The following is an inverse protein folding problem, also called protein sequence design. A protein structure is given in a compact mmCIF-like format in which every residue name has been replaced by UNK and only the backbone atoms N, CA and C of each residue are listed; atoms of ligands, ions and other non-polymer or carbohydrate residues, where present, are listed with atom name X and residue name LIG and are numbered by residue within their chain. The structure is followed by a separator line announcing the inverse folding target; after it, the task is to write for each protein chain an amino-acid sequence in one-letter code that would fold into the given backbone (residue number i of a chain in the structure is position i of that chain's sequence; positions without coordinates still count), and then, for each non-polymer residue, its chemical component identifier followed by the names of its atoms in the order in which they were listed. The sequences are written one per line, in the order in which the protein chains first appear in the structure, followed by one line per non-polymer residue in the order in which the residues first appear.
data_IF_122102736884
#
_entry.id   IF_122102736884
#
_cell.length_a   1.000
_cell.length_b   1.000
_cell.length_c   1.000
_cell.angle_alpha   90.00
_cell.angle_beta   90.00
_cell.angle_gamma   90.00
#
_symmetry.space_group_name_H-M   'P 1'
#
loop_
_entity.id
_entity.type
_entity.pdbx_description
1 polymer ?
#
# COMPACT_ATOMS: atom_id res chain seq x y z
N UNK A 1 18.54 -2.29 7.03
CA UNK A 1 17.83 -3.14 6.57
C UNK A 1 16.52 -2.95 6.71
N UNK A 2 16.42 -3.46 8.36
CA UNK A 2 15.07 -3.24 8.83
C UNK A 2 14.55 -2.00 8.69
N UNK A 3 15.05 -0.96 8.73
CA UNK A 3 15.16 0.81 8.48
C UNK A 3 14.73 0.83 7.36
N UNK A 4 14.62 0.17 6.48
CA UNK A 4 14.86 0.17 4.75
C UNK A 4 13.33 0.58 4.74
N UNK A 5 12.12 -0.26 5.18
CA UNK A 5 11.22 -1.10 5.20
C UNK A 5 10.12 -0.23 6.33
N UNK A 6 8.58 0.46 5.43
CA UNK A 6 7.75 0.99 5.88
C UNK A 6 7.07 -0.13 5.84
N UNK A 7 6.55 -0.79 6.73
CA UNK A 7 5.48 -2.13 6.79
C UNK A 7 3.70 -1.36 6.83
N UNK A 8 2.90 -1.49 5.69
CA UNK A 8 1.55 -1.08 5.79
C UNK A 8 0.98 -2.31 6.46
N UNK A 9 0.05 -1.98 6.94
CA UNK A 9 -0.89 -3.15 8.13
C UNK A 9 -1.92 -2.62 8.56
N UNK A 10 -3.37 -3.43 8.45
CA UNK A 10 -4.00 -3.03 9.24
C UNK A 10 -3.56 -2.53 10.55
N UNK A 11 -3.37 -3.22 11.42
CA UNK A 11 -2.87 -3.44 12.74
C UNK A 11 -2.14 -2.21 13.32
N UNK A 12 -1.13 -1.35 12.81
CA UNK A 12 -0.49 -0.44 13.18
C UNK A 12 -0.14 0.64 12.15
N UNK A 13 -1.57 1.10 11.64
CA UNK A 13 -1.65 2.43 11.11
C UNK A 13 -0.81 3.38 11.28
N UNK A 14 -0.79 3.74 12.44
CA UNK A 14 0.00 5.12 13.10
C UNK A 14 0.85 5.31 13.11
N UNK A 15 1.70 4.12 12.64
CA UNK A 15 3.27 4.61 12.43
C UNK A 15 3.96 4.49 11.08
N UNK A 16 2.86 4.23 10.34
CA UNK A 16 2.96 4.15 8.74
C UNK A 16 3.09 5.73 8.43
N UNK A 17 4.10 6.23 7.18
CA UNK A 17 4.54 7.43 7.05
C UNK A 17 3.45 8.02 6.34
N UNK A 18 2.43 7.93 5.79
CA UNK A 18 1.00 8.49 5.07
C UNK A 18 -0.45 8.39 5.96
N UNK A 19 -0.82 9.25 6.56
CA UNK A 19 -1.81 9.21 7.74
C UNK A 19 -2.75 9.70 7.35
N UNK A 20 -4.16 10.11 7.09
CA UNK A 20 -5.34 10.39 6.89
C UNK A 20 -5.58 12.00 6.89
N UNK A 21 -5.25 12.95 5.53
CA UNK A 21 -5.34 13.97 6.04
C UNK A 21 -6.83 14.40 6.29
N UNK A 22 -7.02 15.76 6.26
CA UNK A 22 -8.52 16.49 6.96
C UNK A 22 -8.87 16.36 5.30
N UNK A 23 -9.92 16.03 5.04
CA UNK A 23 -11.04 15.82 4.17
C UNK A 23 -10.72 17.72 3.61
N UNK A 24 -10.31 17.44 2.33
CA UNK A 24 -10.57 19.12 1.64
C UNK A 24 -12.09 19.68 1.73
N UNK A 25 -12.16 21.41 1.53
CA UNK A 25 -13.18 22.00 1.78
C UNK A 25 -13.60 21.74 0.23
N UNK A 26 -14.33 21.03 -0.40
CA UNK A 26 -14.73 20.79 -1.67
C UNK A 26 -13.65 19.10 -2.08
N UNK A 27 -14.80 18.64 -2.29
CA UNK A 27 -14.68 16.93 -2.68
C UNK A 27 -13.48 16.81 -3.95
N UNK A 28 -12.17 17.09 -3.37
CA UNK A 28 -11.54 16.56 -4.69
C UNK A 28 -10.34 15.67 -4.20
N UNK A 29 -10.05 14.52 -5.17
CA UNK A 29 -9.66 13.36 -4.87
C UNK A 29 -8.46 13.17 -4.59
N UNK A 30 -8.15 12.49 -3.68
CA UNK A 30 -6.85 12.04 -2.61
C UNK A 30 -5.57 11.62 -3.73
N UNK A 31 -4.49 12.30 -3.79
CA UNK A 31 -3.37 12.00 -3.65
C UNK A 31 -3.10 10.59 -4.44
N UNK A 32 -3.70 9.88 -2.90
CA UNK A 32 -2.72 8.20 -2.45
C UNK A 32 -4.41 7.64 -1.42
N UNK A 33 -5.23 6.99 -1.90
CA UNK A 33 -5.85 6.29 -1.00
C UNK A 33 -5.27 5.12 -1.08
N UNK A 34 -5.43 5.03 0.51
CA UNK A 34 -4.99 3.34 1.44
C UNK A 34 -6.48 2.52 1.85
N UNK A 35 -6.67 1.74 0.69
CA UNK A 35 -7.27 0.72 1.28
C UNK A 35 -7.16 -0.59 2.25
N UNK A 36 -7.24 -0.71 3.63
CA UNK A 36 -6.88 -1.46 4.39
C UNK A 36 -7.66 -2.71 4.71
N UNK A 37 -7.61 -3.31 3.85
CA UNK A 37 -8.51 -4.71 3.93
C UNK A 37 -7.51 -5.70 4.30
N UNK A 38 -7.89 -7.12 4.32
CA UNK A 38 -7.22 -8.19 4.90
C UNK A 38 -5.65 -8.23 3.41
N UNK A 39 -5.86 -7.41 2.48
CA UNK A 39 -4.70 -7.33 1.65
C UNK A 39 -4.42 -5.90 1.32
N UNK A 40 -3.97 -4.99 2.35
CA UNK A 40 -4.01 -3.39 1.99
C UNK A 40 -3.21 -3.11 0.16
N UNK A 41 -4.22 -1.99 0.09
CA UNK A 41 -4.32 -1.84 -1.49
C UNK A 41 -3.54 -0.17 -1.08
N UNK A 42 -2.87 0.16 -2.21
CA UNK A 42 -2.23 1.84 -2.83
C UNK A 42 -3.46 2.33 -4.10
N UNK A 43 -4.17 3.30 -4.00
CA UNK A 43 -4.45 3.86 -5.23
C UNK A 43 -3.44 4.81 -5.28
N UNK A 44 -2.88 5.08 -6.57
CA UNK A 44 -2.01 6.49 -6.87
C UNK A 44 -2.49 7.06 -8.25
N UNK A 45 -3.15 8.19 -7.89
CA UNK A 45 -3.33 9.48 -8.64
C UNK A 45 -2.16 9.19 -10.06
N UNK A 46 -2.64 9.01 -11.37
CA UNK A 46 -1.74 8.60 -12.20
C UNK A 46 -1.01 9.75 -12.40
N UNK A 47 -0.71 11.21 -11.75
CA UNK A 47 0.31 11.85 -12.15
C UNK A 47 1.51 11.36 -11.27
N UNK A 48 1.11 11.55 -10.23
CA UNK A 48 2.18 10.53 -9.47
C UNK A 48 2.71 9.41 -9.22
N UNK A 49 1.93 8.21 -10.03
CA UNK A 49 1.95 6.95 -10.74
C UNK A 49 2.89 7.08 -11.55
N UNK A 50 2.76 7.71 -12.61
CA UNK A 50 3.77 7.88 -13.55
C UNK A 50 5.10 7.67 -13.48
N UNK A 51 5.43 8.36 -11.93
CA UNK A 51 6.80 8.85 -11.34
C UNK A 51 7.13 7.36 -10.34
N UNK A 52 6.57 6.76 -10.44
CA UNK A 52 6.80 4.92 -9.39
C UNK A 52 7.00 4.43 -10.35
N UNK A 53 5.81 3.92 -11.67
CA UNK A 53 6.16 3.24 -12.30
C UNK A 53 7.72 2.09 -13.10
N UNK A 54 8.35 3.46 -13.05
CA UNK A 54 9.34 2.88 -14.24
C UNK A 54 10.16 2.79 -12.83
N UNK A 55 10.33 3.19 -12.05
CA UNK A 55 11.08 1.97 -10.67
C UNK A 55 10.92 1.21 -10.05
N UNK A 56 9.23 0.89 -9.71
CA UNK A 56 8.56 -0.41 -8.86
C UNK A 56 8.14 -1.00 -10.32
N UNK A 57 9.08 -1.99 -11.53
CA UNK A 57 9.03 -2.46 -12.54
C UNK A 57 8.83 -4.29 -11.76
N UNK A 58 9.25 -4.45 -10.66
CA UNK A 58 9.30 -6.33 -10.89
C UNK A 58 8.43 -6.59 -9.82
N UNK A 59 7.50 -7.24 -9.83
CA UNK A 59 6.99 -8.31 -8.92
C UNK A 59 5.37 -7.60 -9.10
N UNK A 60 5.16 -6.53 -9.34
CA UNK A 60 4.37 -5.43 -9.68
C UNK A 60 3.52 -5.54 -11.23
N UNK A 61 2.52 -5.92 -10.99
CA UNK A 61 1.19 -5.24 -12.10
C UNK A 61 0.43 -4.04 -11.85
N UNK A 62 0.91 -2.75 -12.74
CA UNK A 62 0.23 -1.92 -12.80
C UNK A 62 -0.98 -1.37 -12.90
N UNK A 63 -2.24 -1.97 -12.57
CA UNK A 63 -3.70 -1.83 -13.39
C UNK A 63 -4.28 0.04 -13.17
N UNK A 64 -4.94 0.05 -14.05
CA UNK A 64 -6.31 1.24 -14.07
C UNK A 64 -6.81 1.05 -12.97
N UNK A 65 -7.27 1.87 -12.33
CA UNK A 65 -8.39 2.04 -11.24
C UNK A 65 -8.80 2.68 -11.46
N UNK A 66 -10.38 3.12 -10.59
CA UNK A 66 -11.00 4.08 -10.55
C UNK A 66 -11.35 4.10 -8.44
N UNK A 67 -11.22 5.14 -7.87
CA UNK A 67 -11.95 5.34 -6.74
C UNK A 67 -13.83 5.80 -6.57
N UNK A 68 -14.17 4.86 -6.17
CA UNK A 68 -15.63 5.65 -5.16
C UNK A 68 -15.82 5.75 -4.33
N UNK A 69 -16.22 7.04 -4.25
CA UNK A 69 -16.24 7.34 -3.01
C UNK A 69 -18.00 8.00 -2.73
N UNK A 70 -18.98 7.65 -3.55
CA UNK A 70 -19.87 7.89 -3.25
C UNK A 70 -21.26 6.47 -2.24
N UNK A 71 -21.83 7.76 -1.56
CA UNK A 71 -22.68 6.94 -0.38
C UNK A 71 -23.66 5.46 -1.35
N UNK A 72 -23.91 4.90 -0.12
CA UNK A 72 -24.50 3.53 -0.56
C UNK A 72 -25.77 4.14 -1.05
N UNK A 73 -26.19 3.56 -2.52
CA UNK A 73 -27.19 3.91 -3.56
C UNK A 73 -27.19 5.49 -3.46
N UNK A 74 -26.28 5.78 -4.26
CA UNK A 74 -25.86 6.88 -4.68
C UNK A 74 -27.29 8.03 -5.63
N UNK A 75 -27.76 9.01 -5.87
CA UNK A 75 -27.96 9.20 -6.74
C UNK A 75 -27.51 9.85 -7.94
N UNK A 76 -27.75 10.27 -9.31
CA UNK A 76 -26.28 10.67 -10.28
C UNK A 76 -25.88 11.61 -9.53
N UNK A 77 -26.27 12.67 -8.67
CA UNK A 77 -25.83 14.13 -8.59
C UNK A 77 -25.06 13.53 -7.54
N UNK A 78 -25.19 11.92 -6.75
CA UNK A 78 -23.98 11.97 -5.85
C UNK A 78 -22.99 11.12 -6.16
N UNK A 79 -23.00 10.86 -7.54
CA UNK A 79 -21.82 10.18 -7.54
C UNK A 79 -20.39 10.50 -7.71
N UNK A 80 -19.40 9.96 -6.75
CA UNK A 80 -18.15 10.56 -6.50
C UNK A 80 -16.97 9.54 -6.95
N UNK A 81 -17.35 9.62 -8.26
CA UNK A 81 -16.28 8.48 -8.72
C UNK A 81 -14.91 9.28 -9.50
N UNK A 82 -14.07 9.45 -9.12
CA UNK A 82 -12.30 9.95 -9.38
C UNK A 82 -11.80 8.66 -10.54
N UNK A 83 -11.29 8.94 -11.62
CA UNK A 83 -10.74 8.20 -12.62
C UNK A 83 -9.51 8.36 -12.29
N UNK A 84 -8.65 8.01 -13.54
CA UNK A 84 -7.21 8.10 -13.17
C UNK A 84 -6.33 7.74 -12.36
N UNK A 85 -6.65 6.26 -11.27
CA UNK A 85 -5.81 5.70 -10.54
C UNK A 85 -5.21 4.89 -11.36
N UNK A 86 -3.69 4.73 -10.40
CA UNK A 86 -3.19 3.44 -10.67
C UNK A 86 -3.08 2.40 -9.62
N UNK A 87 -2.81 1.14 -9.48
CA UNK A 87 -2.85 0.22 -8.35
C UNK A 87 -1.67 -0.38 -9.13
N UNK A 88 -0.41 -0.78 -8.02
CA UNK A 88 0.40 -1.69 -8.19
C UNK A 88 -0.48 -2.86 -7.62
N UNK A 89 -0.90 -3.93 -8.62
CA UNK A 89 -1.06 -5.02 -7.70
C UNK A 89 0.51 -5.94 -7.59
N UNK A 90 0.41 -5.90 -6.44
CA UNK A 90 2.01 -6.91 -6.15
C UNK A 90 1.54 -8.07 -5.93
N UNK A 91 2.48 -8.85 -6.70
CA UNK A 91 2.00 -10.21 -6.75
C UNK A 91 3.64 -10.90 -5.93
N UNK A 92 4.89 -9.95 -5.81
CA UNK A 92 6.33 -10.25 -5.23
C UNK A 92 5.76 -10.60 -3.62
N UNK A 93 5.95 -12.13 -3.23
CA UNK A 93 6.14 -12.38 -1.92
C UNK A 93 7.37 -12.72 -1.53
N UNK A 94 8.20 -12.13 -0.11
CA UNK A 94 9.32 -12.89 0.25
C UNK A 94 8.93 -13.54 1.67
N UNK A 95 9.62 -14.69 2.06
CA UNK A 95 9.52 -15.42 3.28
C UNK A 95 10.49 -14.39 4.25
N UNK A 96 9.71 -14.01 5.50
CA UNK A 96 11.09 -13.45 6.64
C UNK A 96 10.68 -13.70 7.74
N UNK A 97 10.18 -14.92 8.31
CA UNK A 97 9.91 -15.44 9.26
C UNK A 97 9.74 -16.80 9.55
N UNK A 98 9.76 -17.76 10.27
CA UNK A 98 9.57 -19.19 10.27
C UNK A 98 7.92 -19.51 10.89
N UNK A 99 7.54 -18.54 10.72
CA UNK A 99 5.97 -18.86 10.82
C UNK A 99 5.22 -19.66 9.98
N UNK A 100 4.06 -20.33 10.24
CA UNK A 100 3.07 -20.73 9.51
C UNK A 100 2.27 -19.84 8.19
N UNK A 101 1.94 -19.94 7.29
CA UNK A 101 1.09 -18.82 6.34
C UNK A 101 -0.24 -19.47 6.91
N UNK A 102 -0.57 -17.77 7.01
CA UNK A 102 -2.14 -17.49 7.63
C UNK A 102 -3.04 -17.42 6.70
N UNK A 103 -3.51 -18.49 6.34
CA UNK A 103 -4.23 -18.66 5.31
C UNK A 103 -6.00 -18.64 5.67
N UNK A 104 -6.54 -17.73 5.38
CA UNK A 104 -7.88 -17.34 6.15
C UNK A 104 -8.29 -17.36 7.56
N UNK A 105 -7.15 -16.96 8.04
CA UNK A 105 -6.96 -16.39 9.56
C UNK A 105 -7.16 -15.44 9.93
N UNK A 106 -7.93 -14.67 10.19
CA UNK A 106 -8.08 -13.36 11.35
C UNK A 106 -7.07 -12.70 11.96
N UNK A 107 -5.99 -13.74 12.29
CA UNK A 107 -4.65 -13.52 12.80
C UNK A 107 -3.26 -13.33 12.15
N UNK A 108 -3.75 -11.89 12.14
CA UNK A 108 -2.09 -11.41 11.00
C UNK A 108 -1.13 -11.13 12.28
N UNK A 109 -0.14 -11.66 11.70
CA UNK A 109 1.55 -11.29 12.20
C UNK A 109 1.54 -9.91 12.88
N UNK A 110 1.55 -10.17 13.92
CA UNK A 110 1.54 -8.90 14.72
C UNK A 110 2.91 -7.91 14.71
N UNK A 111 3.41 -6.75 13.87
CA UNK A 111 4.31 -6.04 13.67
C UNK A 111 5.26 -6.05 14.62
N UNK A 112 4.93 -5.71 15.97
CA UNK A 112 5.42 -5.38 17.65
C UNK A 112 6.05 -6.37 17.80
N UNK A 113 5.37 -7.55 17.87
CA UNK A 113 6.32 -9.08 18.73
C UNK A 113 6.50 -10.11 17.29
N UNK A 114 6.81 -9.73 16.11
CA UNK A 114 7.13 -10.46 15.09
C UNK A 114 8.50 -9.91 14.48
N UNK A 115 9.39 -10.91 15.16
CA UNK A 115 11.24 -10.52 14.06
C UNK A 115 11.23 -11.19 12.78
N UNK A 116 11.51 -10.07 11.58
CA UNK A 116 11.90 -10.35 10.62
C UNK A 116 13.17 -10.47 10.48
N UNK A 117 13.08 -11.90 9.87
CA UNK A 117 14.74 -12.03 8.77
C UNK A 117 15.24 -10.92 8.00
N UNK A 118 15.11 -9.76 7.56
CA UNK A 118 15.91 -9.39 6.10
C UNK A 118 17.16 -9.86 5.55
N UNK A 119 17.92 -10.90 6.78
CA UNK A 119 19.08 -11.15 5.52
C UNK A 119 18.47 -12.24 4.50
N UNK A 120 17.63 -12.54 5.06
CA UNK A 120 16.52 -13.20 3.51
C UNK A 120 16.71 -12.45 2.18
N UNK A 121 17.07 -11.52 2.43
CA UNK A 121 16.80 -9.80 1.38
C UNK A 121 18.11 -9.61 0.56
N UNK A 122 19.47 -10.22 1.61
CA UNK A 122 20.84 -9.67 0.84
C UNK A 122 21.14 -9.66 -0.38
N UNK A 123 20.99 -11.32 -0.95
CA UNK A 123 21.19 -11.48 -2.25
C UNK A 123 20.23 -11.14 -3.12
N UNK A 124 19.20 -10.37 -2.85
CA UNK A 124 18.01 -9.93 -3.72
C UNK A 124 18.28 -8.44 -3.77
N UNK A 125 18.49 -8.25 -5.41
CA UNK A 125 18.34 -6.50 -5.78
C UNK A 125 17.51 -5.67 -5.50
N UNK A 126 17.82 -4.14 -4.85
CA UNK A 126 16.94 -3.54 -3.97
C UNK A 126 15.64 -3.51 -5.56
N UNK A 127 15.88 -3.38 -6.79
CA UNK A 127 15.07 -3.05 -7.60
C UNK A 127 13.73 -4.52 -7.48
N UNK A 128 14.42 -5.34 -7.07
CA UNK A 128 13.21 -6.64 -6.63
C UNK A 128 12.64 -6.32 -5.71
N UNK A 129 12.93 -5.57 -4.88
CA UNK A 129 11.86 -5.72 -3.46
C UNK A 129 12.16 -4.43 -2.58
N UNK A 130 11.47 -3.65 -3.69
CA UNK A 130 10.79 -1.86 -3.71
C UNK A 130 9.91 -2.40 -3.10
N UNK A 131 8.85 -3.22 -3.47
CA UNK A 131 7.19 -2.83 -2.55
C UNK A 131 7.08 -4.68 -2.81
N UNK A 132 7.11 -5.60 -1.90
CA UNK A 132 6.25 -6.91 -1.82
C UNK A 132 5.65 -7.11 -0.52
N UNK A 133 4.92 -8.29 -0.25
CA UNK A 133 3.85 -8.85 0.38
C UNK A 133 4.80 -10.09 1.47
N UNK A 134 4.46 -10.10 2.87
CA UNK A 134 4.88 -11.51 3.56
C UNK A 134 4.29 -12.39 3.23
N UNK A 135 5.23 -13.76 2.17
CA UNK A 135 4.21 -14.86 2.04
C UNK A 135 3.54 -15.25 2.97
N UNK A 136 4.20 -15.44 4.38
CA UNK A 136 3.20 -16.03 5.72
C UNK A 136 1.75 -15.33 5.92
N UNK A 137 2.11 -14.06 5.88
CA UNK A 137 0.85 -13.00 5.59
C UNK A 137 0.41 -11.77 4.47
N UNK A 138 -0.28 -11.69 3.43
CA UNK A 138 -0.90 -10.96 2.64
C UNK A 138 -1.01 -9.85 3.25
N UNK A 139 -1.61 -9.59 4.85
CA UNK A 139 -2.42 -8.19 5.64
C UNK A 139 -0.55 -7.47 5.38
N UNK A 140 0.38 -7.88 4.78
CA UNK A 140 1.89 -7.40 5.48
C UNK A 140 2.26 -6.52 3.93
N UNK A 141 1.99 -5.70 3.22
CA UNK A 141 2.97 -5.14 2.40
C UNK A 141 4.32 -4.20 2.79
N UNK A 142 5.14 -4.85 2.74
CA UNK A 142 6.57 -3.91 2.73
C UNK A 142 7.09 -3.09 1.50
N UNK A 143 7.12 -2.11 1.91
CA UNK A 143 7.62 -0.34 1.08
C UNK A 143 8.50 -0.24 1.36
N UNK A 144 9.66 -0.11 0.62
CA UNK A 144 11.13 -0.12 0.34
C UNK A 144 11.34 1.90 0.95
N UNK A 145 11.82 2.05 1.05
CA UNK A 145 12.11 4.02 1.90
C UNK A 145 12.41 4.69 0.40
N UNK A 146 12.83 4.32 -0.45
CA UNK A 146 13.17 4.93 -1.86
C UNK A 146 11.63 5.15 -2.42
N UNK A 147 10.89 4.31 -2.19
CA UNK A 147 9.52 4.35 -2.82
C UNK A 147 8.84 5.19 -1.99
N UNK A 148 8.91 5.14 -0.43
CA UNK A 148 8.28 6.64 0.34
C UNK A 148 8.39 7.86 0.29
N UNK A 149 9.69 8.01 -0.13
CA UNK A 149 10.80 9.23 -0.34
C UNK A 149 10.07 10.06 -1.59
N UNK A 150 9.92 8.87 -2.85
CA UNK A 150 9.03 9.24 -4.03
C UNK A 150 8.01 9.87 -3.44
N UNK A 151 7.41 9.04 -2.93
CA UNK A 151 5.88 9.50 -2.37
C UNK A 151 5.37 10.60 -1.59
N UNK A 152 6.54 10.79 -0.78
CA UNK A 152 6.22 12.34 0.08
C UNK A 152 6.55 13.19 -0.79
N UNK A 153 7.04 13.04 -2.06
CA UNK A 153 7.50 14.43 -2.83
C UNK A 153 6.47 14.93 -3.31
N UNK A 154 5.28 14.14 -3.66
CA UNK A 154 4.30 14.33 -4.33
C UNK A 154 2.78 14.31 -4.16
N UNK A 155 2.52 13.45 -2.47
CA UNK A 155 1.46 13.17 -2.05
C UNK A 155 1.47 14.11 -1.24
N UNK A 156 -0.41 14.94 -1.42
CA UNK A 156 -0.19 15.79 -0.41
C UNK A 156 -1.90 15.31 0.52
N UNK A 157 -2.71 14.78 -0.13
CA UNK A 157 -3.67 14.71 -0.02
C UNK A 157 -3.67 12.58 -0.03
N UNK A 158 -3.82 12.37 1.42
CA UNK A 158 -4.21 10.84 1.52
C UNK A 158 -5.44 10.57 2.08
N UNK A 159 -6.28 9.39 1.89
CA UNK A 159 -7.58 9.11 2.35
C UNK A 159 -7.23 7.59 2.58
N UNK A 160 -7.77 7.32 3.71
CA UNK A 160 -7.61 5.44 4.16
C UNK A 160 -8.57 5.29 4.88
N UNK A 161 -9.28 3.94 4.29
CA UNK A 161 -10.49 3.64 3.93
C UNK A 161 -10.21 2.09 4.78
N UNK A 162 -10.74 2.25 5.79
CA UNK A 162 -11.27 0.75 6.38
C UNK A 162 -12.24 0.22 6.44
N UNK A 163 -12.00 -1.10 5.27
CA UNK A 163 -13.54 -1.43 4.80
C UNK A 163 -13.31 -3.40 5.80
#
# INVERSE_FOLDING_TARGET
MKDEYSILTKQNMDTFPFQQTPAPVGAAAPDLLLEMTFSPKLFIIGDIASKLEPLVQHGVEWLDARVDNSPSQPSDEQLEVYDNYRMPYIQQTYRLTDKEKQFGKLNWLDTDSTEFDFSKLENIPVEQRLIFKLEEDFGLVFIHQSVIDLLKKHVKTVWVRDI
#
